data_IF_716632400610
#
_entry.id   IF_716632400610
#
_cell.length_a   1.000
_cell.length_b   1.000
_cell.length_c   1.000
_cell.angle_alpha   90.00
_cell.angle_beta   90.00
_cell.angle_gamma   90.00
#
_symmetry.space_group_name_H-M   'P 1'
#
loop_
_entity.id
_entity.type
_entity.pdbx_description
1 polymer ?
#
# COMPACT_ATOMS: atom_id res chain seq x y z
N UNK A 1 24.48 -6.22 2.09
CA UNK A 1 23.06 -5.66 2.67
C UNK A 1 22.17 -5.85 1.76
N UNK A 2 21.84 -6.50 0.80
CA UNK A 2 20.68 -6.72 0.28
C UNK A 2 19.81 -7.84 1.00
N UNK A 3 20.62 -8.99 2.12
CA UNK A 3 20.04 -9.70 2.85
C UNK A 3 19.33 -9.07 4.02
N UNK A 4 19.89 -7.56 4.31
CA UNK A 4 19.84 -6.63 5.36
C UNK A 4 18.51 -6.24 4.77
N UNK A 5 18.05 -5.74 3.83
CA UNK A 5 16.81 -5.50 3.53
C UNK A 5 15.70 -6.13 3.37
N UNK A 6 16.25 -7.35 2.82
CA UNK A 6 14.90 -8.59 2.95
C UNK A 6 14.52 -9.08 4.24
N UNK A 7 15.63 -8.58 5.13
CA UNK A 7 15.01 -9.29 6.36
C UNK A 7 13.87 -7.92 7.26
N UNK A 8 14.47 -6.85 7.30
CA UNK A 8 14.28 -5.59 7.47
C UNK A 8 12.39 -5.30 6.87
N UNK A 9 11.83 -5.91 5.47
CA UNK A 9 10.75 -5.78 5.01
C UNK A 9 10.00 -7.06 4.95
N UNK A 10 10.12 -7.92 5.26
CA UNK A 10 9.48 -9.27 5.22
C UNK A 10 10.08 -9.84 6.66
N UNK A 11 10.67 -9.71 7.27
CA UNK A 11 10.49 -10.55 8.52
C UNK A 11 10.06 -9.30 10.03
N UNK A 12 10.10 -9.71 10.99
CA UNK A 12 9.52 -8.63 12.09
C UNK A 12 10.86 -8.63 12.76
N UNK A 13 12.60 -9.40 12.34
CA UNK A 13 13.46 -8.99 12.77
C UNK A 13 14.47 -8.05 13.18
N UNK A 14 14.63 -7.80 14.66
CA UNK A 14 15.39 -6.34 14.99
C UNK A 14 16.50 -6.53 14.56
N UNK A 15 17.46 -5.30 14.17
CA UNK A 15 18.71 -4.90 13.61
C UNK A 15 19.70 -5.51 14.64
N UNK A 16 19.62 -6.46 16.23
CA UNK A 16 20.32 -6.99 16.55
C UNK A 16 20.79 -8.23 16.12
N UNK A 17 19.10 -8.54 15.89
CA UNK A 17 18.66 -10.16 15.43
C UNK A 17 19.42 -10.37 13.75
N UNK A 18 19.33 -9.30 13.12
CA UNK A 18 19.69 -9.27 11.26
C UNK A 18 21.15 -9.59 11.84
N UNK A 19 21.68 -8.36 12.45
CA UNK A 19 23.10 -8.55 12.37
C UNK A 19 23.80 -9.52 13.25
N UNK A 20 23.39 -10.73 13.98
CA UNK A 20 24.13 -11.74 14.14
C UNK A 20 23.59 -12.81 12.95
N UNK A 21 22.66 -13.29 12.60
CA UNK A 21 22.41 -13.70 11.19
C UNK A 21 22.99 -13.02 10.02
N UNK A 22 23.63 -12.56 9.98
CA UNK A 22 24.67 -11.61 8.88
C UNK A 22 25.90 -11.53 8.72
N UNK A 23 26.04 -11.95 10.59
CA UNK A 23 27.84 -12.43 11.25
C UNK A 23 28.39 -10.76 10.83
N UNK A 24 27.59 -9.97 11.02
CA UNK A 24 27.92 -8.04 11.09
C UNK A 24 27.96 -7.69 12.35
N UNK A 25 28.60 -6.39 12.80
CA UNK A 25 28.60 -5.65 14.07
C UNK A 25 26.90 -5.46 14.03
N UNK A 26 26.63 -4.85 15.07
CA UNK A 26 25.21 -4.35 15.21
C UNK A 26 25.54 -2.81 14.52
N UNK A 27 26.36 -1.67 14.76
CA UNK A 27 26.65 -0.49 14.17
C UNK A 27 26.72 -0.78 12.43
N UNK A 28 27.00 -1.82 12.20
CA UNK A 28 27.14 -2.04 10.65
C UNK A 28 26.04 -1.52 9.96
N UNK A 29 24.64 -2.24 10.55
CA UNK A 29 23.26 -2.14 10.21
C UNK A 29 23.19 -0.60 9.88
N UNK A 30 23.33 0.18 11.23
CA UNK A 30 22.95 1.58 11.84
C UNK A 30 24.07 2.48 10.36
N UNK A 31 25.30 1.71 10.15
CA UNK A 31 25.14 2.56 8.97
C UNK A 31 25.04 2.70 8.06
N UNK A 32 24.88 1.13 7.67
CA UNK A 32 23.76 0.84 6.19
C UNK A 32 23.10 1.72 5.99
N UNK A 33 22.08 1.82 7.11
CA UNK A 33 20.81 2.47 6.92
C UNK A 33 21.02 4.42 6.80
N UNK A 34 22.00 4.56 6.96
CA UNK A 34 22.23 6.51 7.24
C UNK A 34 22.48 6.46 5.52
N UNK A 35 23.37 5.66 4.31
CA UNK A 35 23.67 5.26 3.31
C UNK A 35 22.45 5.50 2.37
N UNK A 36 22.49 6.81 1.40
CA UNK A 36 21.54 7.24 0.57
C UNK A 36 21.12 5.76 -0.63
N UNK A 37 21.80 5.02 -0.90
CA UNK A 37 22.08 3.50 -1.52
C UNK A 37 21.53 2.62 -1.01
N UNK A 38 21.16 2.81 0.38
CA UNK A 38 20.83 1.90 1.45
C UNK A 38 19.34 1.97 1.27
N UNK A 39 18.86 3.57 1.56
CA UNK A 39 17.92 4.08 1.79
C UNK A 39 16.59 3.62 0.78
N UNK A 40 17.26 3.76 -0.42
CA UNK A 40 16.61 4.25 -1.89
C UNK A 40 16.68 2.30 -1.97
N UNK A 41 17.25 1.44 -1.73
CA UNK A 41 17.02 0.33 -1.76
C UNK A 41 15.90 -0.37 -1.23
N UNK A 42 16.19 -0.05 0.18
CA UNK A 42 14.94 -0.64 1.26
C UNK A 42 13.77 0.31 0.97
N UNK A 43 13.45 1.15 0.30
CA UNK A 43 11.91 2.22 -0.05
C UNK A 43 11.57 1.02 -1.13
N UNK A 44 12.63 1.07 -2.48
CA UNK A 44 12.16 -0.11 -3.11
C UNK A 44 11.67 -0.86 -3.10
N UNK A 45 12.44 -2.18 -1.98
CA UNK A 45 11.53 -3.42 -1.71
C UNK A 45 10.46 -3.05 -0.96
N UNK A 46 10.30 -2.32 -0.05
CA UNK A 46 9.25 -1.67 0.62
C UNK A 46 8.00 -1.88 -0.40
N UNK A 47 7.95 -0.73 -1.38
CA UNK A 47 7.03 -1.03 -2.42
C UNK A 47 6.79 -2.06 -3.41
N UNK A 48 7.83 -3.07 -3.70
CA UNK A 48 7.61 -4.39 -4.07
C UNK A 48 7.05 -5.28 -3.05
N UNK A 49 7.38 -5.33 -1.78
CA UNK A 49 6.32 -6.08 -1.03
C UNK A 49 4.91 -5.70 -0.78
N UNK A 50 4.69 -4.18 -0.32
CA UNK A 50 3.22 -3.97 -0.73
C UNK A 50 2.23 -3.78 -2.19
N UNK A 51 3.39 -3.93 -3.10
CA UNK A 51 2.64 -4.19 -4.27
C UNK A 51 2.07 -5.94 -4.33
N UNK A 52 3.01 -6.79 -3.97
CA UNK A 52 2.54 -8.19 -4.12
C UNK A 52 1.36 -8.34 -3.06
N UNK A 53 1.37 -7.42 -1.49
CA UNK A 53 0.37 -7.84 -0.57
C UNK A 53 -1.42 -7.13 -1.33
N UNK A 54 -0.64 -5.92 -1.80
CA UNK A 54 -1.65 -5.10 -2.60
C UNK A 54 -2.96 -6.35 -3.68
N UNK A 55 -1.77 -7.01 -4.43
CA UNK A 55 -2.23 -8.09 -4.78
C UNK A 55 -3.18 -8.92 -4.82
N UNK A 56 -2.75 -9.27 -3.32
CA UNK A 56 -3.33 -10.38 -2.48
C UNK A 56 -4.80 -10.18 -1.94
N UNK A 57 -4.66 -8.44 -1.09
CA UNK A 57 -5.97 -8.17 -0.96
C UNK A 57 -6.82 -7.68 -2.00
N UNK A 58 -6.73 -7.26 -3.15
CA UNK A 58 -7.31 -7.11 -3.98
C UNK A 58 -8.16 -8.22 -4.52
N UNK A 59 -7.63 -9.22 -4.04
CA UNK A 59 -8.39 -11.19 -4.74
C UNK A 59 -8.97 -11.25 -3.61
N UNK A 60 -8.68 -11.05 -2.47
CA UNK A 60 -9.59 -10.62 -1.02
C UNK A 60 -10.57 -10.20 -1.01
N UNK A 61 -10.78 -9.18 -1.60
CA UNK A 61 -11.71 -8.12 -1.83
C UNK A 61 -12.58 -8.61 -2.39
N UNK A 62 -11.86 -9.16 -3.90
CA UNK A 62 -13.32 -9.63 -5.11
C UNK A 62 -13.80 -10.88 -4.70
N UNK A 63 -13.44 -11.83 -3.55
CA UNK A 63 -14.30 -12.54 -2.35
C UNK A 63 -14.89 -12.18 -2.06
N UNK A 64 -14.70 -10.63 -1.28
CA UNK A 64 -15.79 -10.52 0.32
C UNK A 64 -16.75 -9.94 -0.54
N UNK A 65 -16.56 -9.25 -1.69
CA UNK A 65 -17.61 -8.43 -2.52
C UNK A 65 -19.17 -9.64 -2.90
N UNK A 66 -18.51 -10.65 -2.84
CA UNK A 66 -19.46 -11.69 -3.02
C UNK A 66 -19.94 -12.63 -2.12
N UNK A 67 -19.50 -12.23 -0.74
CA UNK A 67 -19.88 -12.76 0.49
C UNK A 67 -21.62 -12.85 1.01
N UNK A 68 -22.37 -13.46 0.93
CA UNK A 68 -22.96 -13.61 1.70
C UNK A 68 -23.69 -13.27 2.96
N UNK A 69 -22.76 -12.16 3.42
CA UNK A 69 -23.21 -11.53 4.56
C UNK A 69 -22.84 -10.11 3.62
N UNK A 70 -24.22 -9.57 4.32
CA UNK A 70 -24.42 -7.84 3.68
C UNK A 70 -23.36 -7.01 3.87
N UNK A 71 -23.30 -7.16 5.54
CA UNK A 71 -22.27 -6.24 6.39
C UNK A 71 -20.93 -6.04 5.72
N UNK A 72 -20.33 -7.67 5.32
CA UNK A 72 -19.21 -8.17 5.02
C UNK A 72 -19.11 -7.63 3.80
N UNK A 73 -19.71 -7.57 2.31
CA UNK A 73 -20.08 -7.19 1.13
C UNK A 73 -19.88 -5.78 0.93
N UNK A 74 -20.46 -4.97 2.11
CA UNK A 74 -21.04 -3.58 2.01
C UNK A 74 -19.58 -3.27 2.30
N UNK A 75 -18.82 -3.80 3.43
CA UNK A 75 -17.78 -3.38 3.93
C UNK A 75 -16.56 -2.76 2.62
N UNK A 76 -16.47 -4.59 2.02
CA UNK A 76 -16.01 -5.04 0.83
C UNK A 76 -16.02 -3.84 -0.24
N UNK A 77 -17.04 -3.47 -1.00
CA UNK A 77 -17.54 -2.32 -1.94
C UNK A 77 -17.10 -0.73 -1.38
N UNK A 78 -17.37 -0.71 0.04
CA UNK A 78 -16.57 0.61 -0.09
C UNK A 78 -14.89 1.09 0.34
N UNK A 79 -14.35 -0.11 0.32
CA UNK A 79 -13.27 -0.34 0.55
C UNK A 79 -12.30 -0.23 -0.77
N UNK A 80 -13.33 -0.71 -2.16
CA UNK A 80 -12.73 -0.90 -3.42
C UNK A 80 -13.15 0.45 -3.82
N UNK A 81 -14.37 1.26 -3.49
CA UNK A 81 -14.56 2.77 -4.12
C UNK A 81 -13.29 3.77 -3.93
N UNK A 82 -13.06 2.88 -1.96
CA UNK A 82 -12.17 3.82 -1.86
C UNK A 82 -10.87 4.15 -2.23
N UNK A 83 -10.57 3.14 -2.31
CA UNK A 83 -9.55 2.81 -3.70
C UNK A 83 -9.28 3.46 -4.69
N UNK A 84 -10.38 3.41 -5.24
CA UNK A 84 -11.07 3.55 -6.68
C UNK A 84 -10.95 5.50 -6.53
N UNK A 85 -11.16 5.74 -5.34
CA UNK A 85 -11.30 7.79 -4.94
C UNK A 85 -12.44 8.16 -4.76
N UNK A 86 -13.22 6.96 -4.80
CA UNK A 86 -14.95 7.23 -3.97
C UNK A 86 -14.98 7.50 -2.86
N UNK A 87 -14.25 7.33 -1.54
CA UNK A 87 -14.94 6.98 -0.33
C UNK A 87 -14.93 7.87 0.44
N UNK A 88 -14.24 9.22 0.26
CA UNK A 88 -14.95 10.00 1.59
C UNK A 88 -15.79 10.85 0.46
N UNK A 89 -16.38 11.63 1.57
CA UNK A 89 -17.78 12.50 1.17
C UNK A 89 -17.19 12.97 0.26
N UNK A 90 -16.09 14.04 0.57
CA UNK A 90 -15.83 15.29 -0.29
C UNK A 90 -14.74 14.81 -1.26
N UNK A 91 -14.12 13.42 -1.53
CA UNK A 91 -14.35 12.76 -2.86
C UNK A 91 -15.20 12.78 -4.14
N UNK A 92 -16.15 12.30 -3.26
CA UNK A 92 -17.99 11.82 -4.10
C UNK A 92 -18.43 13.69 -4.28
N UNK A 93 -18.39 14.34 -3.55
CA UNK A 93 -18.77 15.47 -3.70
C UNK A 93 -18.33 16.49 -4.75
N UNK A 94 -16.47 16.48 -4.59
CA UNK A 94 -16.11 16.54 -6.07
C UNK A 94 -16.30 16.22 -7.44
N UNK A 95 -16.46 14.94 -7.36
CA UNK A 95 -16.61 14.59 -8.90
C UNK A 95 -18.00 14.94 -9.01
N UNK A 96 -18.92 14.72 -8.59
CA UNK A 96 -20.39 14.88 -8.60
C UNK A 96 -20.43 16.42 -9.10
N UNK A 97 -19.88 17.12 -8.60
CA UNK A 97 -19.74 18.52 -9.24
C UNK A 97 -19.06 18.54 -10.29
N UNK A 98 -17.65 17.69 -10.70
CA UNK A 98 -16.99 18.45 -11.80
C UNK A 98 -18.22 17.15 -12.65
N UNK A 99 -18.83 16.26 -12.86
CA UNK A 99 -19.74 15.51 -13.56
C UNK A 99 -21.11 16.72 -13.85
N UNK A 100 -21.68 17.29 -12.93
CA UNK A 100 -22.52 18.32 -13.13
C UNK A 100 -21.98 19.47 -13.80
N UNK A 101 -20.46 19.99 -14.17
CA UNK A 101 -20.26 21.08 -14.85
C UNK A 101 -19.82 20.53 -16.05
N UNK A 102 -19.75 19.37 -16.63
CA UNK A 102 -19.20 18.94 -17.64
C UNK A 102 -20.80 19.05 -18.56
N UNK A 103 -21.51 18.17 -17.54
CA UNK A 103 -23.36 18.17 -18.32
C UNK A 103 -23.91 19.30 -19.00
N UNK A 104 -23.48 20.35 -18.15
CA UNK A 104 -23.74 21.92 -18.31
C UNK A 104 -23.51 22.15 -19.68
N UNK A 105 -21.92 22.02 -19.76
CA UNK A 105 -20.89 22.34 -20.37
C UNK A 105 -21.38 21.90 -22.09
N UNK A 106 -21.90 20.23 -22.05
CA UNK A 106 -22.03 19.74 -23.32
C UNK A 106 -23.59 20.36 -23.64
N UNK A 107 -24.54 20.51 -22.53
CA UNK A 107 -25.85 20.88 -22.73
C UNK A 107 -26.09 22.06 -23.30
N UNK A 108 -24.75 23.17 -23.00
CA UNK A 108 -24.46 24.43 -24.05
C UNK A 108 -24.46 24.31 -25.02
N UNK A 109 -24.18 23.29 -25.72
CA UNK A 109 -23.40 22.77 -27.03
C UNK A 109 -24.53 22.70 -28.00
#
# INVERSE_FOLDING_TARGET
MLKCIEYMVYTDMQKQEIAKELGVANNAISRWMNREDFQKALQDEMHRGFNSLAIKARKKLEKLIDSNNDGVALGACKEVLSKAGYDATQKIDARVDAITTISVTVDED
#
